data_IF_454136366282
#
_entry.id   IF_454136366282
#
_cell.length_a   1.000
_cell.length_b   1.000
_cell.length_c   1.000
_cell.angle_alpha   90.00
_cell.angle_beta   90.00
_cell.angle_gamma   90.00
#
_symmetry.space_group_name_H-M   'P 1'
#
loop_
_entity.id
_entity.type
_entity.pdbx_description
1 polymer ?
#
# COMPACT_ATOMS: atom_id res chain seq x y z
N UNK A 1 -4.85 -5.41 -12.01
CA UNK A 1 -3.71 -5.54 -11.06
C UNK A 1 -2.40 -5.06 -11.05
N UNK A 2 -1.92 -4.52 -10.02
CA UNK A 2 -0.44 -3.67 -9.88
C UNK A 2 0.54 -4.58 -9.76
N UNK A 3 1.43 -4.23 -10.28
CA UNK A 3 2.96 -4.77 -10.32
C UNK A 3 3.68 -4.23 -8.68
N UNK A 4 2.99 -3.28 -7.69
CA UNK A 4 3.75 -2.78 -6.71
C UNK A 4 4.92 -1.55 -7.32
N UNK A 5 4.93 -0.70 -6.22
CA UNK A 5 5.53 0.48 -6.11
C UNK A 5 4.78 1.53 -6.66
N UNK A 6 3.28 1.19 -6.76
CA UNK A 6 2.62 2.34 -7.27
C UNK A 6 2.24 3.49 -6.61
N UNK A 7 2.12 3.47 -5.26
CA UNK A 7 2.10 4.51 -4.20
C UNK A 7 2.73 5.58 -3.95
N UNK A 8 4.19 5.11 -3.75
CA UNK A 8 5.32 6.05 -3.34
C UNK A 8 6.31 6.02 -4.32
N UNK A 9 7.39 7.47 -5.11
CA UNK A 9 8.33 7.04 -5.46
C UNK A 9 9.39 7.22 -5.16
N UNK A 10 9.38 6.89 -3.53
CA UNK A 10 10.92 6.38 -3.07
C UNK A 10 10.43 5.68 -1.63
N UNK A 11 11.24 4.97 -0.88
CA UNK A 11 11.53 4.17 -0.20
C UNK A 11 11.18 4.99 1.31
N UNK A 12 11.22 6.54 1.13
CA UNK A 12 10.57 7.52 1.90
C UNK A 12 9.74 8.72 1.65
N UNK A 13 8.79 8.97 2.24
CA UNK A 13 8.19 10.29 2.33
C UNK A 13 8.96 11.44 2.35
N UNK A 14 9.02 12.22 1.41
CA UNK A 14 9.84 13.48 1.16
C UNK A 14 9.04 14.52 2.60
N UNK A 15 10.26 15.16 3.61
CA UNK A 15 9.78 16.13 3.96
C UNK A 15 9.03 16.98 4.16
N UNK A 16 8.00 17.23 4.97
CA UNK A 16 6.56 18.59 4.88
C UNK A 16 6.00 18.25 3.66
N UNK A 17 6.17 16.64 2.93
CA UNK A 17 4.98 16.53 1.62
C UNK A 17 4.54 15.17 2.57
N UNK A 18 4.67 14.61 3.86
CA UNK A 18 4.03 13.46 3.89
C UNK A 18 2.00 13.31 3.90
N UNK A 19 1.69 14.22 4.28
CA UNK A 19 0.27 14.45 4.23
C UNK A 19 -0.25 14.13 2.98
N UNK A 20 0.50 15.00 1.60
CA UNK A 20 0.11 14.96 0.30
C UNK A 20 0.30 14.11 -0.31
N UNK A 21 1.51 12.94 -0.17
CA UNK A 21 2.00 11.94 -0.71
C UNK A 21 1.21 10.70 0.06
N UNK A 22 0.22 11.01 1.09
CA UNK A 22 -0.44 9.72 1.78
C UNK A 22 -1.74 10.11 1.18
N UNK A 23 -2.19 11.61 0.99
CA UNK A 23 -3.91 11.62 0.08
C UNK A 23 -3.05 11.25 -1.32
N UNK A 24 -2.40 11.44 -1.96
CA UNK A 24 -2.41 10.72 -3.76
C UNK A 24 -2.75 9.32 -3.26
N UNK A 25 -1.78 8.69 -2.43
CA UNK A 25 -1.78 7.38 -2.60
C UNK A 25 -3.16 6.70 -1.85
N UNK A 26 -3.75 7.40 -1.23
CA UNK A 26 -5.21 7.05 -0.81
C UNK A 26 -6.45 7.75 -2.37
N UNK A 27 -6.05 8.58 -3.19
CA UNK A 27 -6.76 8.74 -3.86
C UNK A 27 -6.82 7.82 -4.90
N UNK A 28 -5.96 7.38 -5.13
CA UNK A 28 -5.64 6.33 -6.13
C UNK A 28 -5.85 5.18 -5.84
N UNK A 29 -5.83 4.23 -4.81
CA UNK A 29 -6.37 3.48 -4.02
C UNK A 29 -8.42 2.98 -4.24
N UNK A 30 -8.59 4.15 -4.02
CA UNK A 30 -10.34 5.02 -3.62
C UNK A 30 -10.28 4.88 -5.28
N UNK A 31 -9.93 5.66 -6.29
CA UNK A 31 -10.12 5.62 -7.54
C UNK A 31 -10.63 4.18 -8.41
N UNK A 32 -9.17 3.35 -7.64
CA UNK A 32 -8.92 1.99 -8.61
C UNK A 32 -10.03 1.22 -8.13
N UNK A 33 -10.24 1.12 -6.68
CA UNK A 33 -11.65 0.37 -6.24
C UNK A 33 -12.76 0.61 -6.70
N UNK A 34 -13.13 1.74 -7.72
CA UNK A 34 -14.22 1.53 -8.25
C UNK A 34 -14.55 1.64 -9.61
N UNK A 35 -13.14 1.45 -10.15
CA UNK A 35 -12.66 0.98 -11.36
C UNK A 35 -13.24 -0.68 -11.44
N UNK A 36 -13.11 -1.31 -10.76
CA UNK A 36 -13.25 -3.00 -10.11
C UNK A 36 -12.77 -3.50 -9.30
N UNK A 37 -12.19 -4.60 -8.74
CA UNK A 37 -11.88 -5.55 -8.48
C UNK A 37 -10.23 -5.28 -8.53
N UNK A 38 -9.64 -4.29 -8.17
CA UNK A 38 -7.94 -4.35 -8.22
C UNK A 38 -7.64 -4.78 -7.22
N UNK A 39 -6.51 -5.98 -7.37
CA UNK A 39 -5.41 -6.36 -6.66
C UNK A 39 -3.78 -5.78 -6.55
N UNK A 40 -3.72 -5.08 -5.50
CA UNK A 40 -2.30 -4.86 -5.54
C UNK A 40 -0.92 -5.15 -4.94
N UNK A 41 -0.41 -5.38 -5.99
CA UNK A 41 1.27 -6.65 -5.23
C UNK A 41 1.97 -5.35 -4.39
N UNK A 42 2.45 -5.98 -3.58
CA UNK A 42 3.38 -4.88 -2.29
C UNK A 42 4.95 -4.84 -2.80
N UNK A 43 5.13 -3.55 -3.16
CA UNK A 43 6.74 -3.37 -3.21
C UNK A 43 7.37 -2.64 -2.37
N UNK A 44 8.18 -2.42 -2.58
CA UNK A 44 9.94 -1.67 -1.48
C UNK A 44 9.13 -0.44 -0.86
N UNK A 45 8.84 0.55 -2.14
CA UNK A 45 8.29 2.04 -1.86
C UNK A 45 6.75 1.89 -1.27
N UNK A 46 6.05 1.28 -1.54
CA UNK A 46 4.32 1.71 -0.88
C UNK A 46 4.88 1.38 0.86
N UNK A 47 5.36 0.79 1.14
CA UNK A 47 6.37 0.72 2.38
C UNK A 47 6.75 2.65 3.25
N UNK A 48 7.12 3.45 2.17
CA UNK A 48 7.34 4.59 2.75
C UNK A 48 6.63 5.58 3.52
N UNK A 49 5.18 4.85 3.57
CA UNK A 49 4.44 5.71 4.49
C UNK A 49 4.04 4.92 6.18
N UNK A 50 5.12 3.77 5.83
CA UNK A 50 4.73 2.56 7.00
C UNK A 50 3.39 1.47 6.94
N UNK A 51 3.53 0.59 7.23
CA UNK A 51 2.70 -0.65 7.52
C UNK A 51 1.66 -0.39 7.61
N UNK A 52 1.49 0.64 8.82
CA UNK A 52 -0.18 0.92 9.32
C UNK A 52 -0.96 1.50 8.52
N UNK A 53 -0.31 2.65 7.55
CA UNK A 53 -1.51 3.09 6.32
C UNK A 53 -1.39 2.23 5.08
N UNK A 54 -0.67 1.24 5.00
CA UNK A 54 -1.49 0.09 3.90
C UNK A 54 -2.59 -0.93 4.68
N UNK A 55 -2.52 -0.87 6.14
CA UNK A 55 -3.52 -1.65 6.54
C UNK A 55 -4.88 -0.77 6.66
N UNK A 56 -4.57 0.70 7.35
CA UNK A 56 -5.80 1.82 6.94
C UNK A 56 -6.13 1.52 5.73
N UNK A 57 -5.89 1.31 4.29
CA UNK A 57 -6.31 1.41 3.09
C UNK A 57 -6.88 0.08 3.00
N UNK A 58 -6.80 -1.29 3.23
CA UNK A 58 -7.38 -2.27 3.56
C UNK A 58 -8.25 -1.98 4.14
N UNK A 59 -8.55 -1.38 5.14
CA UNK A 59 -9.65 -1.04 5.84
C UNK A 59 -10.85 -0.19 5.64
N UNK A 60 -10.36 0.83 5.07
CA UNK A 60 -11.34 2.21 4.66
C UNK A 60 -11.22 2.26 3.03
N UNK A 61 -10.30 1.93 2.56
CA UNK A 61 -10.33 2.07 1.22
C UNK A 61 -10.75 0.39 0.16
N UNK A 62 -11.40 -0.09 0.83
CA UNK A 62 -11.04 -1.78 0.25
C UNK A 62 -10.45 -2.30 -0.21
N UNK A 63 -9.00 -1.60 -0.22
CA UNK A 63 -8.50 -2.60 -0.93
C UNK A 63 -8.20 -3.77 -0.81
N UNK A 64 -6.89 -4.34 -1.51
CA UNK A 64 -6.72 -5.95 -1.68
C UNK A 64 -4.87 -5.79 -2.00
N UNK A 65 -4.12 -5.87 -0.82
CA UNK A 65 -2.73 -5.87 -1.26
C UNK A 65 -1.95 -7.81 -0.96
N UNK A 66 -1.71 -7.78 -2.16
CA UNK A 66 -1.32 -9.02 -1.60
C UNK A 66 0.03 -9.33 -1.46
N UNK A 67 1.12 -9.80 -1.03
CA UNK A 67 2.69 -10.84 -1.30
C UNK A 67 3.29 -12.19 -1.32
N UNK A 68 4.07 -12.53 -1.75
CA UNK A 68 4.54 -14.41 -1.40
C UNK A 68 5.30 -14.32 -0.53
N UNK A 69 5.83 -13.13 0.16
CA UNK A 69 7.18 -13.09 0.43
C UNK A 69 7.41 -12.35 1.35
N UNK A 70 6.34 -11.54 1.80
CA UNK A 70 6.70 -10.89 3.15
C UNK A 70 6.08 -11.55 4.24
N UNK A 71 6.23 -11.64 5.11
CA UNK A 71 5.94 -12.19 6.56
C UNK A 71 6.50 -11.29 7.76
N UNK A 72 5.14 -11.55 8.82
CA UNK A 72 5.12 -10.57 9.75
C UNK A 72 6.47 -11.16 10.53
N UNK A 73 7.49 -10.08 10.99
CA UNK A 73 8.46 -10.43 12.07
C UNK A 73 8.50 -11.36 13.31
N UNK A 74 9.60 -12.61 13.46
CA UNK A 74 9.10 -13.07 14.67
C UNK A 74 7.61 -14.49 13.67
N UNK A 75 6.91 -14.51 13.09
CA UNK A 75 6.47 -15.39 12.29
C UNK A 75 6.82 -15.71 11.49
N UNK A 76 6.07 -16.72 10.68
CA UNK A 76 6.16 -17.22 8.76
C UNK A 76 4.97 -16.67 8.56
N UNK A 77 3.60 -16.00 9.07
CA UNK A 77 2.45 -15.71 8.87
C UNK A 77 2.68 -14.55 7.56
N UNK A 78 2.41 -15.18 6.25
CA UNK A 78 2.73 -13.88 5.32
C UNK A 78 1.53 -12.42 5.93
N UNK A 79 2.18 -11.12 5.57
CA UNK A 79 1.57 -10.16 5.96
C UNK A 79 0.41 -9.26 5.43
N UNK A 80 0.23 -9.81 3.88
CA UNK A 80 -0.86 -9.61 2.89
C UNK A 80 -1.18 -10.79 2.19
N UNK A 81 -2.40 -11.17 2.37
CA UNK A 81 -2.89 -12.35 1.90
C UNK A 81 -4.09 -12.19 0.64
#
# INVERSE_FOLDING_TARGET
MDAGDGLFENYYLVKGKEPSSKLKAKTVLESTVKMGNYIYNVGQSDFAAGIEFLREMEETAGTHFISSNLVNAGTNELTFN
#
